data_IF_526139590830
#
_entry.id   IF_526139590830
#
_cell.length_a   1.000
_cell.length_b   1.000
_cell.length_c   1.000
_cell.angle_alpha   90.00
_cell.angle_beta   90.00
_cell.angle_gamma   90.00
#
_symmetry.space_group_name_H-M   'P 1'
#
loop_
_entity.id
_entity.type
_entity.pdbx_description
1 polymer ?
#
# COMPACT_ATOMS: atom_id res chain seq x y z
N UNK A 1 -10.57 -12.19 -26.14
CA UNK A 1 -11.53 -12.80 -26.22
C UNK A 1 -12.97 -11.76 -26.57
N UNK A 2 -12.34 -10.53 -25.98
CA UNK A 2 -13.31 -8.82 -26.91
C UNK A 2 -12.81 -9.13 -28.06
N UNK A 3 -11.37 -8.59 -28.58
CA UNK A 3 -10.70 -8.44 -29.49
C UNK A 3 -10.94 -9.18 -30.61
N UNK A 4 -10.64 -10.36 -30.43
CA UNK A 4 -10.93 -11.90 -31.32
C UNK A 4 -12.70 -11.91 -31.19
N UNK A 5 -13.73 -11.36 -30.79
CA UNK A 5 -15.07 -11.10 -31.06
C UNK A 5 -14.83 -10.02 -32.13
N UNK A 6 -14.85 -9.02 -31.73
CA UNK A 6 -14.55 -8.03 -32.64
C UNK A 6 -14.12 -7.99 -34.05
N UNK A 7 -13.18 -8.55 -34.04
CA UNK A 7 -12.32 -8.83 -35.14
C UNK A 7 -12.76 -9.93 -35.85
N UNK A 8 -13.53 -10.77 -35.45
CA UNK A 8 -14.46 -12.04 -36.27
C UNK A 8 -15.37 -11.04 -36.93
N UNK A 9 -16.57 -9.78 -36.04
CA UNK A 9 -17.32 -9.55 -37.02
C UNK A 9 -17.08 -8.57 -37.18
N UNK A 10 -15.84 -7.70 -37.78
CA UNK A 10 -15.24 -6.85 -38.76
C UNK A 10 -15.20 -5.64 -37.97
N UNK A 11 -16.24 -5.50 -37.08
CA UNK A 11 -16.31 -4.04 -36.10
C UNK A 11 -15.03 -3.92 -35.09
N UNK A 12 -13.90 -3.80 -35.59
CA UNK A 12 -12.52 -3.57 -34.60
C UNK A 12 -12.55 -1.84 -34.30
N UNK A 13 -13.12 -0.92 -35.31
CA UNK A 13 -13.48 0.08 -34.61
C UNK A 13 -14.30 0.60 -33.47
N UNK A 14 -14.94 -0.22 -33.48
CA UNK A 14 -16.26 -0.18 -32.07
C UNK A 14 -15.19 -0.80 -31.08
N UNK A 15 -14.17 -0.65 -30.39
CA UNK A 15 -12.98 -0.81 -29.75
C UNK A 15 -12.15 0.39 -29.86
N UNK A 16 -12.60 0.97 -30.53
CA UNK A 16 -11.45 2.93 -30.53
C UNK A 16 -12.70 3.91 -29.69
N UNK A 17 -12.21 4.85 -29.06
CA UNK A 17 -13.27 5.50 -28.38
C UNK A 17 -13.66 6.62 -29.70
N UNK A 18 -14.75 6.86 -29.47
CA UNK A 18 -15.28 7.94 -30.86
C UNK A 18 -15.40 9.10 -29.79
N UNK A 19 -13.90 9.55 -30.74
CA UNK A 19 -14.19 11.39 -30.71
C UNK A 19 -15.23 12.00 -31.14
N UNK A 20 -15.87 11.68 -32.53
CA UNK A 20 -16.78 12.73 -33.34
C UNK A 20 -18.04 12.31 -33.07
N UNK A 21 -18.40 11.05 -31.99
CA UNK A 21 -20.08 10.43 -31.79
C UNK A 21 -20.83 11.37 -30.93
N UNK A 22 -22.10 11.49 -31.47
CA UNK A 22 -23.15 11.72 -30.52
C UNK A 22 -23.24 11.35 -29.12
N UNK A 23 -22.27 11.71 -28.18
CA UNK A 23 -22.78 11.18 -26.85
C UNK A 23 -24.00 11.54 -25.74
N UNK A 24 -25.14 11.94 -26.65
CA UNK A 24 -26.37 11.97 -25.72
C UNK A 24 -27.04 10.56 -26.96
N UNK A 25 -26.64 9.83 -28.05
CA UNK A 25 -26.81 8.81 -28.02
C UNK A 25 -26.40 7.32 -26.96
N UNK A 26 -27.72 6.30 -27.07
CA UNK A 26 -27.24 5.43 -26.34
C UNK A 26 -26.20 4.53 -27.19
N UNK A 27 -25.74 4.63 -28.30
CA UNK A 27 -24.80 3.53 -28.95
C UNK A 27 -23.30 4.73 -28.58
N UNK A 28 -23.20 5.84 -28.63
CA UNK A 28 -22.17 6.69 -28.70
C UNK A 28 -21.75 6.93 -27.08
N UNK A 29 -22.76 6.61 -26.55
CA UNK A 29 -22.48 6.96 -24.75
C UNK A 29 -22.09 4.72 -24.87
N UNK A 30 -22.51 3.94 -24.80
CA UNK A 30 -22.19 2.65 -25.27
C UNK A 30 -20.64 2.32 -25.69
N UNK A 31 -20.03 2.71 -26.85
CA UNK A 31 -19.19 2.94 -26.82
C UNK A 31 -17.80 3.31 -26.32
N UNK A 32 -18.36 4.40 -26.10
CA UNK A 32 -17.65 5.78 -24.86
C UNK A 32 -17.24 4.69 -23.29
N UNK A 33 -18.20 4.16 -23.18
CA UNK A 33 -18.49 3.42 -21.62
C UNK A 33 -17.17 2.85 -21.78
N UNK A 34 -17.51 1.86 -22.81
CA UNK A 34 -16.92 0.17 -22.82
C UNK A 34 -15.26 0.42 -23.55
N UNK A 35 -15.07 1.50 -24.01
CA UNK A 35 -13.37 1.38 -24.29
C UNK A 35 -13.12 2.11 -22.79
N UNK A 36 -13.29 3.07 -22.54
CA UNK A 36 -12.85 3.16 -20.96
C UNK A 36 -13.10 2.60 -19.79
N UNK A 37 -13.89 1.04 -19.82
CA UNK A 37 -13.82 0.52 -18.99
C UNK A 37 -13.37 -0.70 -19.32
N UNK A 38 -12.82 -0.63 -20.29
CA UNK A 38 -11.79 -1.57 -20.73
C UNK A 38 -10.05 -1.69 -20.12
N UNK A 39 -10.19 0.03 -20.90
CA UNK A 39 -8.52 0.85 -20.36
C UNK A 39 -8.60 0.72 -18.76
N UNK A 40 -9.55 0.81 -18.36
CA UNK A 40 -9.44 1.08 -16.72
C UNK A 40 -8.91 -0.44 -16.30
N UNK A 41 -9.97 -1.49 -16.56
CA UNK A 41 -9.52 -2.88 -16.58
C UNK A 41 -8.10 -3.27 -16.81
N UNK A 42 -8.10 -2.93 -17.77
CA UNK A 42 -6.18 -3.65 -18.21
C UNK A 42 -5.31 -2.73 -16.94
N UNK A 43 -5.20 -1.66 -16.61
CA UNK A 43 -5.01 -0.53 -15.62
C UNK A 43 -4.89 -1.50 -14.42
N UNK A 44 -6.31 -1.89 -13.94
CA UNK A 44 -6.39 -2.88 -12.79
C UNK A 44 -5.67 -4.28 -12.20
N UNK A 45 -5.94 -4.93 -13.74
CA UNK A 45 -5.43 -5.79 -13.55
C UNK A 45 -3.87 -6.01 -13.83
N UNK A 46 -3.04 -5.08 -14.41
CA UNK A 46 -1.47 -4.75 -14.27
C UNK A 46 -1.07 -4.90 -12.52
N UNK A 47 -1.85 -3.89 -12.13
CA UNK A 47 -1.80 -3.61 -10.48
C UNK A 47 -2.34 -4.65 -9.96
N UNK A 48 -3.29 -5.37 -10.10
CA UNK A 48 -3.61 -6.77 -9.55
C UNK A 48 -2.43 -8.05 -9.48
N UNK A 49 -1.85 -7.97 -10.60
CA UNK A 49 -0.98 -9.18 -11.14
C UNK A 49 0.54 -8.93 -10.68
N UNK A 50 0.70 -7.47 -10.65
CA UNK A 50 2.22 -6.81 -9.64
C UNK A 50 2.02 -7.09 -8.37
N UNK A 51 0.41 -7.52 -7.83
CA UNK A 51 0.37 -6.88 -6.50
C UNK A 51 0.70 -8.09 -5.77
N UNK A 52 0.66 -9.37 -6.88
CA UNK A 52 0.87 -11.06 -5.78
C UNK A 52 1.92 -11.07 -5.29
N UNK A 53 1.99 -11.72 -4.55
CA UNK A 53 2.96 -12.28 -3.14
C UNK A 53 4.55 -12.35 -3.77
N UNK A 54 4.37 -13.01 -4.95
CA UNK A 54 5.47 -13.51 -5.66
C UNK A 54 6.41 -12.49 -6.38
N UNK A 55 5.24 -11.51 -6.96
CA UNK A 55 5.66 -10.36 -7.69
C UNK A 55 6.62 -9.23 -6.36
N UNK A 56 5.56 -9.19 -5.84
CA UNK A 56 6.11 -7.98 -4.33
C UNK A 56 7.08 -8.37 -3.52
N UNK A 57 7.42 -9.71 -3.30
CA UNK A 57 8.36 -10.51 -2.80
C UNK A 57 9.95 -10.46 -3.66
N UNK A 58 9.81 -10.35 -4.63
CA UNK A 58 11.07 -10.93 -5.29
C UNK A 58 11.77 -9.67 -6.45
N UNK A 59 10.26 -8.74 -6.77
CA UNK A 59 10.35 -7.51 -7.67
C UNK A 59 9.49 -6.39 -7.36
N UNK A 60 10.08 -6.07 -5.89
CA UNK A 60 9.71 -4.92 -5.58
C UNK A 60 9.06 -3.66 -6.03
N UNK A 61 10.37 -3.14 -7.38
CA UNK A 61 10.61 -2.17 -7.35
C UNK A 61 9.66 -2.01 -8.82
N UNK A 62 9.16 -3.17 -9.15
CA UNK A 62 8.24 -2.93 -10.19
C UNK A 62 7.09 -3.03 -9.98
N UNK A 63 6.41 -3.72 -8.66
CA UNK A 63 5.41 -4.16 -7.92
C UNK A 63 5.33 -2.30 -7.43
N UNK A 64 6.22 -1.63 -6.94
CA UNK A 64 5.86 0.08 -6.66
C UNK A 64 5.46 1.19 -7.73
N UNK A 65 6.36 0.53 -9.20
CA UNK A 65 5.90 1.90 -10.06
C UNK A 65 4.81 1.47 -10.76
N UNK A 66 4.28 0.20 -10.92
CA UNK A 66 3.15 -0.02 -11.49
C UNK A 66 2.30 -0.09 -10.30
N UNK A 67 1.77 0.22 -9.50
CA UNK A 67 1.13 0.16 -8.63
C UNK A 67 0.40 1.42 -8.72
N UNK A 68 1.08 2.82 -8.83
CA UNK A 68 0.53 3.91 -9.53
C UNK A 68 -0.47 3.92 -10.68
N UNK A 69 -0.16 2.58 -11.48
CA UNK A 69 -1.43 2.81 -12.44
C UNK A 69 -2.88 2.63 -12.08
N UNK A 70 -3.05 2.77 -10.59
CA UNK A 70 -4.13 3.16 -9.76
C UNK A 70 -4.85 4.84 -10.42
N UNK A 71 -3.99 5.61 -10.65
CA UNK A 71 -4.24 7.13 -11.04
C UNK A 71 -4.88 7.19 -12.06
N UNK A 72 -4.13 6.63 -13.22
CA UNK A 72 -5.11 6.47 -14.56
C UNK A 72 -5.92 5.76 -14.64
N UNK A 73 -5.80 4.67 -14.12
CA UNK A 73 -7.40 3.62 -13.65
C UNK A 73 -8.30 4.40 -13.11
N UNK A 74 -8.44 4.96 -12.49
CA UNK A 74 -9.12 6.26 -11.75
C UNK A 74 -10.16 7.31 -12.63
N UNK A 75 -9.13 7.59 -13.57
CA UNK A 75 -9.47 8.46 -14.68
C UNK A 75 -10.38 7.89 -15.84
N UNK A 76 -9.83 6.61 -16.26
CA UNK A 76 -10.43 5.80 -17.62
C UNK A 76 -11.55 5.30 -16.52
N UNK A 77 -12.25 5.08 -15.10
CA UNK A 77 -13.09 4.55 -14.64
C UNK A 77 -14.11 5.73 -14.52
N UNK A 78 -13.81 6.93 -14.13
CA UNK A 78 -14.74 8.24 -14.18
C UNK A 78 -15.19 8.56 -15.36
N UNK A 79 -14.25 8.01 -16.43
CA UNK A 79 -14.84 8.36 -17.86
C UNK A 79 -16.03 6.91 -18.34
N UNK A 80 -15.85 5.72 -17.66
CA UNK A 80 -16.66 4.98 -17.72
C UNK A 80 -18.07 5.25 -16.93
N UNK A 81 -17.94 5.40 -15.69
CA UNK A 81 -19.26 5.89 -14.93
C UNK A 81 -18.72 6.77 -14.41
N UNK A 82 -19.63 8.15 -14.47
CA UNK A 82 -19.46 9.39 -13.47
C UNK A 82 -19.57 8.91 -12.15
N UNK A 83 -20.56 8.11 -11.74
CA UNK A 83 -21.20 8.16 -10.25
C UNK A 83 -19.81 7.48 -9.53
N UNK A 84 -19.06 6.49 -10.00
CA UNK A 84 -17.71 6.50 -9.72
C UNK A 84 -16.59 7.98 -8.89
N UNK A 85 -16.84 8.70 -8.89
CA UNK A 85 -16.60 9.87 -8.23
C UNK A 85 -17.03 10.31 -6.60
N UNK A 86 -18.19 9.48 -6.66
CA UNK A 86 -18.38 9.27 -5.15
C UNK A 86 -17.90 8.77 -4.51
N UNK A 87 -17.51 7.24 -4.81
CA UNK A 87 -16.53 6.26 -4.36
C UNK A 87 -15.02 7.03 -4.25
N UNK A 88 -14.70 7.43 -5.28
CA UNK A 88 -13.35 7.89 -5.30
C UNK A 88 -13.07 9.21 -3.83
N UNK A 89 -13.89 9.92 -4.16
CA UNK A 89 -14.02 11.51 -3.49
C UNK A 89 -14.55 10.55 -1.79
N UNK A 90 -14.61 9.64 -1.22
CA UNK A 90 -14.99 9.04 -0.13
C UNK A 90 -14.10 8.65 0.10
N UNK A 91 -13.05 7.47 -0.48
CA UNK A 91 -11.59 7.51 -0.69
C UNK A 91 -10.64 8.38 -0.40
N UNK A 92 -11.18 9.62 -0.84
CA UNK A 92 -9.68 10.43 -0.77
C UNK A 92 -10.15 11.37 0.56
N UNK A 93 -11.19 11.35 1.14
CA UNK A 93 -11.64 11.90 2.55
C UNK A 93 -10.95 10.57 3.22
N UNK A 94 -11.49 9.64 3.25
CA UNK A 94 -10.59 9.19 4.13
C UNK A 94 -9.68 8.80 4.49
N UNK A 95 -8.83 8.62 3.21
CA UNK A 95 -7.49 8.84 2.88
C UNK A 95 -6.86 9.91 3.42
N UNK A 96 -7.21 11.10 3.47
CA UNK A 96 -6.74 12.40 4.01
C UNK A 96 -6.83 12.69 5.59
N UNK A 97 -8.31 12.34 5.77
CA UNK A 97 -8.43 11.90 7.44
C UNK A 97 -7.56 11.06 8.12
N UNK A 98 -7.13 9.93 7.94
CA UNK A 98 -5.95 9.30 8.30
C UNK A 98 -5.09 9.48 7.94
N UNK A 99 -4.26 10.42 7.13
CA UNK A 99 -3.56 10.68 6.87
C UNK A 99 -2.69 11.94 7.94
N UNK A 100 -3.87 12.98 8.04
CA UNK A 100 -3.72 13.75 9.62
C UNK A 100 -3.57 13.21 10.74
N UNK A 101 -4.42 11.87 11.00
CA UNK A 101 -4.25 11.57 12.24
C UNK A 101 -2.71 10.73 12.14
N UNK A 102 -2.22 10.29 11.46
CA UNK A 102 -1.17 9.72 11.26
C UNK A 102 0.02 10.90 11.27
N UNK A 103 0.19 11.80 11.13
CA UNK A 103 0.94 13.00 11.15
C UNK A 103 0.74 13.65 12.72
N UNK A 104 0.11 13.41 13.26
CA UNK A 104 -0.42 13.94 14.95
C UNK A 104 0.55 13.16 15.77
N UNK A 105 0.11 11.46 15.33
CA UNK A 105 0.99 10.46 16.51
C UNK A 105 2.14 11.25 16.60
N UNK A 106 2.48 11.29 18.07
CA UNK A 106 3.67 11.78 18.13
C UNK A 106 4.99 10.40 17.84
N UNK A 107 5.95 11.64 16.75
CA UNK A 107 6.99 10.45 16.60
C UNK A 107 8.36 11.18 17.44
N UNK A 108 8.35 10.48 18.75
CA UNK A 108 9.53 10.64 19.45
C UNK A 108 10.74 9.62 19.03
N UNK A 109 11.68 10.05 18.96
CA UNK A 109 13.59 9.57 18.19
C UNK A 109 13.44 8.77 20.07
N UNK A 110 13.17 7.40 20.23
CA UNK A 110 13.64 6.32 21.57
C UNK A 110 15.04 5.97 20.97
N UNK A 111 15.98 5.77 22.19
CA UNK A 111 16.80 4.98 22.34
C UNK A 111 16.69 3.64 22.87
N UNK A 112 17.55 2.80 21.61
CA UNK A 112 17.13 1.38 21.92
C UNK A 112 17.72 0.93 23.45
N UNK A 113 17.62 0.15 24.52
CA UNK A 113 18.54 0.22 26.02
C UNK A 113 19.11 -1.08 25.76
N UNK A 114 17.77 -2.42 24.68
CA UNK A 114 18.44 -3.43 24.67
C UNK A 114 18.08 -4.21 23.68
N UNK A 115 19.10 -5.20 23.10
CA UNK A 115 18.58 -5.92 21.70
C UNK A 115 19.20 -7.25 21.85
N UNK A 116 17.93 -8.39 22.32
CA UNK A 116 18.17 -9.63 22.86
C UNK A 116 17.44 -10.62 21.90
N UNK A 117 18.59 -11.52 20.94
CA UNK A 117 18.25 -12.50 20.15
C UNK A 117 16.99 -13.99 20.76
N UNK A 118 16.22 -14.27 20.69
CA UNK A 118 16.04 -15.40 21.36
C UNK A 118 15.62 -16.77 21.10
N UNK A 119 15.63 -17.93 21.50
CA UNK A 119 15.73 -18.90 20.30
C UNK A 119 14.32 -19.26 20.41
N UNK A 120 14.43 -18.87 18.63
CA UNK A 120 12.74 -19.01 18.27
C UNK A 120 12.73 -18.00 17.04
N UNK A 121 13.99 -17.46 16.27
CA UNK A 121 14.17 -16.79 15.46
C UNK A 121 13.12 -15.38 15.94
N UNK A 122 13.28 -14.95 17.46
CA UNK A 122 13.00 -13.75 17.69
C UNK A 122 13.75 -12.28 18.44
N UNK A 123 13.70 -11.24 18.16
CA UNK A 123 14.81 -10.08 18.85
C UNK A 123 13.64 -9.58 19.98
N UNK A 124 13.91 -9.55 21.00
CA UNK A 124 13.24 -8.61 21.78
C UNK A 124 14.35 -7.38 22.02
N UNK A 125 13.25 -6.25 21.69
CA UNK A 125 13.99 -4.81 21.96
C UNK A 125 13.16 -3.72 22.60
N UNK A 126 14.36 -3.67 23.64
CA UNK A 126 13.97 -2.90 24.68
C UNK A 126 14.24 -1.31 24.37
N UNK A 127 13.39 -0.10 24.73
CA UNK A 127 13.42 0.80 24.62
C UNK A 127 13.16 1.85 26.00
N UNK A 128 14.17 2.38 26.16
CA UNK A 128 13.56 3.79 27.19
C UNK A 128 12.73 4.75 26.73
N UNK A 129 11.43 4.65 27.24
CA UNK A 129 10.47 5.60 26.83
C UNK A 129 9.98 6.45 27.80
N UNK A 130 9.69 7.56 27.17
CA UNK A 130 9.56 8.88 28.37
C UNK A 130 7.91 9.44 28.64
N UNK A 131 6.91 7.96 27.81
CA UNK A 131 5.79 8.09 27.67
C UNK A 131 5.30 6.58 28.33
N UNK A 132 4.36 6.67 28.82
CA UNK A 132 3.41 5.89 29.35
C UNK A 132 2.88 4.60 28.27
N UNK A 133 3.14 3.83 28.38
CA UNK A 133 2.26 2.59 26.84
C UNK A 133 1.25 1.60 27.94
N UNK A 134 0.56 1.38 27.96
CA UNK A 134 -0.27 0.37 28.19
C UNK A 134 -0.18 -1.00 27.41
N UNK A 135 -0.02 -1.82 28.51
CA UNK A 135 0.56 -3.33 28.68
C UNK A 135 -1.06 -3.95 27.17
N UNK A 136 -0.02 -4.28 26.20
CA UNK A 136 -0.54 -5.07 25.32
C UNK A 136 -1.11 -3.98 24.03
N UNK A 137 -0.25 -2.90 24.31
CA UNK A 137 -0.94 -1.72 23.34
C UNK A 137 -0.49 -2.21 22.10
N UNK A 138 -0.53 -1.46 20.66
CA UNK A 138 0.05 -1.41 19.33
C UNK A 138 1.27 -0.54 19.34
N UNK A 139 2.48 -0.49 19.10
CA UNK A 139 3.25 0.70 18.98
C UNK A 139 3.65 0.57 17.72
N UNK A 140 4.06 1.89 17.04
CA UNK A 140 4.46 1.93 15.33
C UNK A 140 6.06 2.53 15.24
N UNK A 141 6.92 1.41 15.35
CA UNK A 141 8.29 1.29 14.82
C UNK A 141 8.99 1.63 13.70
N UNK A 142 9.49 2.59 13.27
CA UNK A 142 10.35 3.09 11.96
C UNK A 142 12.16 2.82 12.11
N UNK A 143 12.24 1.75 10.95
CA UNK A 143 13.80 1.32 11.29
C UNK A 143 14.48 2.26 10.59
N UNK A 144 15.33 3.06 10.49
CA UNK A 144 15.73 3.65 9.25
C UNK A 144 16.89 3.49 8.55
N UNK A 145 17.56 2.11 8.62
CA UNK A 145 18.44 1.11 8.18
C UNK A 145 17.58 0.51 7.09
N UNK A 146 16.02 0.46 7.19
CA UNK A 146 15.28 -0.64 6.27
C UNK A 146 14.26 0.12 5.32
N UNK A 147 14.20 1.34 5.74
CA UNK A 147 13.45 2.50 5.26
C UNK A 147 12.99 3.56 5.84
N UNK A 148 13.34 4.54 4.97
CA UNK A 148 12.98 6.15 5.61
C UNK A 148 11.53 6.60 5.99
N UNK A 149 10.66 6.11 5.53
CA UNK A 149 9.12 6.17 5.47
C UNK A 149 8.15 4.78 5.76
N UNK A 150 8.70 3.82 5.87
CA UNK A 150 7.98 2.59 6.84
C UNK A 150 7.57 2.68 7.66
N UNK A 151 6.87 2.25 8.26
CA UNK A 151 6.62 2.30 9.91
C UNK A 151 6.08 0.82 10.28
N UNK A 152 6.29 -0.07 10.92
CA UNK A 152 5.91 -1.39 11.14
C UNK A 152 5.19 -1.63 12.78
N UNK A 153 3.87 -1.98 12.54
CA UNK A 153 3.25 -2.35 13.91
C UNK A 153 3.76 -3.21 14.59
N UNK A 154 3.99 -3.39 16.18
CA UNK A 154 4.52 -4.53 16.80
C UNK A 154 3.71 -4.10 18.21
N UNK A 155 3.71 -5.39 18.84
CA UNK A 155 2.46 -5.43 20.25
C UNK A 155 3.82 -5.01 21.45
N UNK A 156 3.76 -4.24 21.87
CA UNK A 156 4.23 -3.76 23.58
C UNK A 156 3.94 -4.42 24.32
N UNK A 157 4.82 -5.12 25.01
CA UNK A 157 5.05 -5.75 26.44
C UNK A 157 5.50 -4.73 27.28
N UNK A 158 4.61 -3.99 27.75
CA UNK A 158 4.99 -3.10 28.74
C UNK A 158 4.70 -3.49 30.52
N UNK A 159 5.79 -3.69 31.61
CA UNK A 159 5.55 -4.35 32.57
C UNK A 159 5.09 -2.79 33.10
N UNK A 160 4.30 -2.73 34.12
CA UNK A 160 3.74 -1.58 34.50
C UNK A 160 4.99 -0.86 35.71
N UNK A 161 6.22 -1.13 35.90
CA UNK A 161 7.01 -0.84 36.85
C UNK A 161 8.27 -0.06 36.08
N UNK A 162 8.18 -0.17 35.06
CA UNK A 162 9.73 -0.15 34.29
C UNK A 162 9.50 0.91 33.10
N UNK A 163 10.32 2.02 32.95
CA UNK A 163 10.28 3.44 31.69
C UNK A 163 10.71 2.61 30.44
N UNK A 164 10.55 1.12 30.44
CA UNK A 164 11.17 0.34 29.53
C UNK A 164 9.83 -0.26 28.80
N UNK A 165 10.02 -0.71 27.29
CA UNK A 165 8.84 -1.13 26.68
C UNK A 165 9.38 -1.94 26.03
N UNK A 166 9.13 -3.51 25.86
CA UNK A 166 9.58 -4.52 25.53
C UNK A 166 9.00 -4.61 23.53
N UNK A 167 9.45 -4.96 22.72
CA UNK A 167 9.00 -5.47 21.51
C UNK A 167 9.46 -6.72 20.90
N UNK A 168 8.40 -7.61 20.72
CA UNK A 168 9.04 -9.21 20.15
C UNK A 168 8.63 -8.89 18.33
N UNK A 169 10.01 -9.10 17.42
CA UNK A 169 9.81 -9.18 15.81
C UNK A 169 10.58 -10.85 15.71
N UNK A 170 9.60 -10.68 14.73
CA UNK A 170 9.90 -12.28 14.17
C UNK A 170 10.14 -12.06 12.70
N UNK A 171 9.65 -10.97 12.03
CA UNK A 171 10.15 -10.86 10.47
C UNK A 171 11.35 -9.93 10.41
N UNK A 172 11.49 -9.46 11.31
CA UNK A 172 12.63 -8.47 11.28
C UNK A 172 13.86 -9.07 11.54
N UNK A 173 14.13 -10.07 11.44
CA UNK A 173 15.18 -11.20 12.22
C UNK A 173 16.61 -10.94 10.77
N UNK A 174 15.96 -11.01 9.44
CA UNK A 174 16.90 -10.89 8.41
C UNK A 174 17.96 -9.67 8.32
N UNK A 175 17.05 -8.36 8.99
CA UNK A 175 17.63 -7.29 8.48
C UNK A 175 18.32 -6.76 10.06
N UNK A 176 17.58 -6.40 11.32
CA UNK A 176 18.04 -6.44 12.37
C UNK A 176 19.21 -7.46 13.12
N UNK A 177 19.41 -8.98 12.96
CA UNK A 177 20.29 -9.32 13.17
C UNK A 177 21.88 -8.93 12.16
N UNK A 178 22.01 -8.75 10.92
CA UNK A 178 22.79 -8.56 10.45
C UNK A 178 23.23 -6.95 10.83
N UNK A 179 22.80 -5.84 11.31
CA UNK A 179 23.07 -4.76 11.51
C UNK A 179 23.31 -4.89 13.26
N UNK A 180 22.59 -5.22 14.17
CA UNK A 180 22.92 -5.52 15.63
C UNK A 180 24.24 -6.46 15.42
N UNK A 181 24.30 -7.22 14.95
CA UNK A 181 26.28 -7.72 14.35
C UNK A 181 27.38 -7.37 13.93
N UNK A 182 26.34 -5.95 13.19
CA UNK A 182 27.78 -4.94 12.66
C UNK A 182 27.72 -3.48 13.99
N UNK A 183 27.88 -3.36 14.97
CA UNK A 183 28.42 -2.49 15.81
C UNK A 183 29.11 -2.92 16.82
N UNK A 184 30.13 -3.95 16.85
CA UNK A 184 31.11 -3.67 17.46
C UNK A 184 32.38 -3.36 16.64
N UNK A 185 32.78 -2.57 16.61
CA UNK A 185 34.23 -1.96 16.46
C UNK A 185 33.72 -0.27 16.53
#
# INVERSE_FOLDING_TARGET
IIVAYYANIDSLVTLLPCWDCDLASAEGTDRWQNVFGFLAFICVGVVALTSLPYVRRNHYEVFRTAHFLFVPAAIFASMHRVPILYSVFASLVLYLINHMYSRETTRAPISVARATAMPADVIELTFHTTTHYAPGGTVWVRVPALSHSKWHPFHCFATWFCNAAAIFAADIQILVANYVAMQLY
#
